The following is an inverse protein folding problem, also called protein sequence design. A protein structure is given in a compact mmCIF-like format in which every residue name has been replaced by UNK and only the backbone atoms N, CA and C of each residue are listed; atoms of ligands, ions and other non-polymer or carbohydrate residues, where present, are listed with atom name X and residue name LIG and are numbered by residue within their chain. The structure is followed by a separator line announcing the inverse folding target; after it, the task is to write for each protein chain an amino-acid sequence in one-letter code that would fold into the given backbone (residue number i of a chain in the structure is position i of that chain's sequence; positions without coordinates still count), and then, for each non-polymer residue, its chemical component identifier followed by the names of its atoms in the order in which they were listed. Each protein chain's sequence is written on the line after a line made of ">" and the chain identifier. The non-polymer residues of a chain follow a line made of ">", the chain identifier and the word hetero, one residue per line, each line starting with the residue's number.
data_IF_101784884184
#
_entry.id   IF_101784884184
#
_cell.length_a   1.000
_cell.length_b   1.000
_cell.length_c   1.000
_cell.angle_alpha   90.00
_cell.angle_beta   90.00
_cell.angle_gamma   90.00
#
_symmetry.space_group_name_H-M   'P 1'
#
loop_
_entity.id
_entity.type
_entity.pdbx_description
1 polymer ?
#
# COMPACT_ATOMS: atom_id res chain seq x y z
N UNK A 1 14.81 -10.74 -5.03
CA UNK A 1 14.32 -10.56 -5.31
C UNK A 1 13.62 -10.76 -4.91
N UNK A 2 13.27 -11.09 -4.54
CA UNK A 2 12.23 -10.95 -4.15
C UNK A 2 11.75 -10.37 -3.88
N UNK A 3 11.49 -9.32 -3.82
CA UNK A 3 9.86 -9.04 -3.65
C UNK A 3 8.99 -10.47 -3.69
N UNK A 4 9.44 -11.01 -4.36
CA UNK A 4 8.31 -11.96 -4.80
C UNK A 4 7.45 -12.07 -3.54
N UNK A 5 8.02 -12.43 -2.24
CA UNK A 5 7.30 -12.25 -1.01
C UNK A 5 5.76 -12.58 -0.80
N UNK A 6 5.32 -11.22 -1.34
CA UNK A 6 4.37 -10.67 -1.74
C UNK A 6 3.02 -11.36 -1.86
N UNK A 7 2.19 -11.79 -1.57
CA UNK A 7 1.33 -12.38 -2.36
C UNK A 7 0.16 -11.35 -2.94
N UNK A 8 -0.88 -12.17 -4.44
CA UNK A 8 -1.91 -11.30 -4.37
C UNK A 8 -2.87 -10.76 -3.33
N UNK A 9 -3.03 -11.41 -2.48
CA UNK A 9 -4.08 -10.80 -1.33
C UNK A 9 -3.74 -10.08 -0.16
N UNK A 10 -2.75 -10.12 -0.03
CA UNK A 10 -1.63 -8.76 1.08
C UNK A 10 -2.19 -7.53 0.79
N UNK A 11 -2.69 -7.62 1.84
CA UNK A 11 -4.10 -6.06 1.51
C UNK A 11 -2.75 -4.85 2.02
N UNK A 12 -3.21 -4.03 1.20
CA UNK A 12 -2.53 -2.55 0.77
C UNK A 12 -2.96 -1.45 0.99
N UNK A 13 -2.45 -0.77 1.35
CA UNK A 13 -3.59 1.11 1.52
C UNK A 13 -2.31 1.82 0.44
N UNK A 14 -3.34 3.36 0.92
CA UNK A 14 -2.77 4.49 -0.06
C UNK A 14 -2.60 5.85 1.53
N UNK A 15 -1.82 5.81 1.73
CA UNK A 15 -2.14 7.19 3.07
C UNK A 15 -2.53 8.81 2.10
N UNK A 16 -2.22 8.79 0.52
CA UNK A 16 -2.86 9.84 0.16
C UNK A 16 -4.24 10.25 -0.33
N UNK A 17 -5.03 9.06 -0.74
CA UNK A 17 -6.51 8.87 -0.60
C UNK A 17 -7.04 7.95 0.54
N UNK A 18 -6.26 7.14 1.01
CA UNK A 18 -7.08 6.42 2.14
C UNK A 18 -7.73 5.46 1.60
N UNK A 19 -7.69 4.58 0.51
CA UNK A 19 -8.24 3.42 -0.14
C UNK A 19 -7.08 1.91 0.28
N UNK A 20 -7.75 0.97 0.26
CA UNK A 20 -7.43 -0.20 0.49
C UNK A 20 -8.15 -0.94 -0.65
N UNK A 21 -6.90 -1.94 -0.73
CA UNK A 21 -6.89 -2.56 -2.16
C UNK A 21 -5.55 -3.79 -1.72
N UNK A 22 -5.91 -4.66 -2.25
CA UNK A 22 -5.04 -5.76 -2.38
C UNK A 22 -3.74 -5.70 -2.83
N UNK A 23 -2.72 -6.65 -2.72
CA UNK A 23 -1.17 -6.73 -4.16
C UNK A 23 -1.56 -6.49 -5.22
N UNK A 24 -2.64 -7.15 -5.35
CA UNK A 24 -2.74 -7.72 -6.87
C UNK A 24 -3.22 -6.48 -7.65
N UNK A 25 -4.10 -5.63 -6.97
CA UNK A 25 -4.35 -3.97 -8.04
C UNK A 25 -3.65 -3.57 -8.10
N UNK A 26 -2.71 -3.61 -7.53
CA UNK A 26 -0.93 -2.60 -7.56
C UNK A 26 -0.53 -3.49 -9.44
N UNK A 27 -0.80 -2.63 -10.92
CA UNK A 27 -0.02 -2.94 -11.83
C UNK A 27 0.82 -1.45 -12.27
N UNK A 28 1.21 -0.65 -11.42
CA UNK A 28 2.78 -0.09 -11.68
C UNK A 28 3.41 0.52 -10.53
N UNK A 29 4.87 0.32 -10.59
CA UNK A 29 5.97 0.16 -9.79
C UNK A 29 6.84 0.94 -10.42
N UNK A 30 7.32 2.21 -9.85
CA UNK A 30 8.63 3.05 -9.95
C UNK A 30 9.79 2.44 -9.23
N UNK A 31 10.58 2.99 -9.88
CA UNK A 31 11.90 2.41 -9.21
C UNK A 31 12.31 0.99 -9.54
N UNK A 32 11.79 0.17 -11.06
CA UNK A 32 11.81 -0.92 -11.16
C UNK A 32 11.78 -1.98 -10.16
N UNK A 33 10.48 -1.51 -9.44
CA UNK A 33 9.58 -2.42 -9.41
C UNK A 33 9.70 -1.97 -7.60
N UNK A 34 10.57 -0.97 -6.97
CA UNK A 34 10.25 -0.73 -5.94
C UNK A 34 9.32 -0.11 -5.03
N UNK A 35 9.21 0.45 -5.65
CA UNK A 35 8.04 1.77 -4.87
C UNK A 35 6.56 0.89 -6.02
N UNK A 36 5.65 0.44 -5.07
CA UNK A 36 4.13 0.30 -5.82
C UNK A 36 3.24 2.02 -6.33
N UNK A 37 2.62 1.99 -6.74
CA UNK A 37 2.07 3.16 -6.85
C UNK A 37 0.82 2.74 -6.98
N UNK A 38 -0.37 3.82 -6.49
CA UNK A 38 -1.79 3.69 -5.93
C UNK A 38 -2.56 3.22 -7.32
N UNK A 39 -3.27 2.12 -7.66
CA UNK A 39 -4.06 2.41 -8.60
C UNK A 39 -5.42 3.32 -8.77
N UNK A 40 -5.84 4.04 -7.61
CA UNK A 40 -6.75 5.09 -7.69
C UNK A 40 -6.30 6.52 -7.86
N UNK A 41 -5.21 6.58 -7.10
CA UNK A 41 -4.90 8.08 -7.29
C UNK A 41 -3.22 8.53 -8.29
N UNK A 42 -2.99 7.91 -8.15
CA UNK A 42 -1.63 7.43 -9.20
C UNK A 42 -0.54 8.18 -8.23
N UNK A 43 -0.69 8.01 -6.38
CA UNK A 43 0.62 8.22 -5.89
C UNK A 43 1.33 7.21 -5.21
N UNK A 44 2.71 7.49 -4.98
CA UNK A 44 3.70 6.76 -4.69
C UNK A 44 3.65 6.11 -2.89
N UNK A 45 2.45 6.87 -2.27
CA UNK A 45 1.80 6.50 -0.70
C UNK A 45 1.76 5.46 -0.54
N UNK A 46 1.94 4.45 -1.07
CA UNK A 46 1.17 2.55 -0.98
C UNK A 46 1.90 2.44 0.70
N UNK A 47 1.25 1.83 1.35
CA UNK A 47 1.54 1.26 2.39
C UNK A 47 1.13 -0.23 1.90
N UNK A 48 2.30 -1.29 2.19
CA UNK A 48 1.73 -3.21 1.84
C UNK A 48 2.33 -3.57 3.15
N UNK A 49 1.25 -4.23 3.59
CA UNK A 49 1.39 -5.32 4.82
C UNK A 49 2.21 -5.92 4.87
N UNK A 50 2.86 -6.06 6.30
CA UNK A 50 3.83 -6.80 6.74
C UNK A 50 3.60 -7.95 7.91
N UNK A 51 4.28 -8.80 8.22
CA UNK A 51 3.83 -9.68 9.40
C UNK A 51 3.68 -9.15 10.92
N UNK A 52 4.28 -7.66 10.76
CA UNK A 52 4.28 -6.98 11.71
C UNK A 52 3.56 -5.67 11.92
N UNK A 53 2.54 -5.34 10.82
CA UNK A 53 1.86 -4.27 10.65
C UNK A 53 1.15 -4.67 9.58
N UNK A 54 -0.02 -5.08 10.23
CA UNK A 54 -1.22 -4.85 8.75
C UNK A 54 -2.03 -3.49 8.34
N UNK A 55 -1.96 -3.66 7.57
CA UNK A 55 -2.64 -2.27 6.43
C UNK A 55 -3.80 -2.78 6.54
N UNK A 56 -4.94 -1.83 7.90
CA UNK A 56 -6.41 -1.65 7.47
C UNK A 56 -6.98 -0.29 7.35
N UNK A 57 -7.96 -0.19 7.67
CA UNK A 57 -8.99 0.94 7.47
C UNK A 57 -8.18 1.83 8.91
N UNK A 58 -8.79 0.94 9.93
CA UNK A 58 -8.00 1.69 11.12
C UNK A 58 -7.04 2.24 10.85
N UNK A 59 -5.91 1.56 10.43
CA UNK A 59 -4.39 2.01 10.61
C UNK A 59 -4.20 3.24 10.07
N UNK A 60 -4.98 3.54 8.58
CA UNK A 60 -4.84 4.35 7.60
C UNK A 60 -5.50 5.57 8.44
N UNK A 61 -6.58 5.42 8.73
CA UNK A 61 -7.31 6.24 9.79
C UNK A 61 -6.35 6.63 11.08
N UNK A 62 -5.62 6.09 11.69
CA UNK A 62 -4.82 6.57 12.70
C UNK A 62 -3.58 7.41 12.06
N UNK A 63 -3.06 7.18 11.17
CA UNK A 63 -2.26 7.96 9.98
C UNK A 63 -2.75 9.28 9.54
N UNK A 64 -3.53 8.96 9.45
CA UNK A 64 -4.65 10.78 9.37
C UNK A 64 -4.69 11.53 10.71
N UNK A 65 -4.81 10.89 11.50
CA UNK A 65 -5.06 11.85 12.59
C UNK A 65 -3.74 12.33 13.08
N UNK A 66 -2.44 11.72 12.60
CA UNK A 66 -1.25 11.61 13.31
C UNK A 66 -0.81 12.80 12.64
N UNK A 67 -0.95 12.70 11.23
CA UNK A 67 -0.96 13.91 10.12
C UNK A 67 -1.21 15.19 10.70
N UNK A 68 -2.36 15.49 11.14
CA UNK A 68 -3.13 16.74 10.55
C UNK A 68 -2.75 17.44 12.02
#
# INVERSE_FOLDING_TARGET
>A
MLRGSESPDTPCGCTHCYRLFPFADISEFWDEGETPVCPCCGSDNVLISTPEMIVDEHCLFAMRKTYH
#
